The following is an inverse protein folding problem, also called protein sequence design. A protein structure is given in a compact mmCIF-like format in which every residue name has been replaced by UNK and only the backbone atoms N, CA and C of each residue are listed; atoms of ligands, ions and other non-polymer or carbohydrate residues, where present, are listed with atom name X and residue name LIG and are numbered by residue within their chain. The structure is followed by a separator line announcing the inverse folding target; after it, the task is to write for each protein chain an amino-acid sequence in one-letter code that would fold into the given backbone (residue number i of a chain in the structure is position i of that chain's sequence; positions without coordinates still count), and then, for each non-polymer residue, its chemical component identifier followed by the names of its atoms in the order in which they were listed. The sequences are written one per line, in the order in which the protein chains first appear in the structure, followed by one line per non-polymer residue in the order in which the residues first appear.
data_IF_901700035745
#
_entry.id   IF_901700035745
#
_cell.length_a   1.000
_cell.length_b   1.000
_cell.length_c   1.000
_cell.angle_alpha   90.00
_cell.angle_beta   90.00
_cell.angle_gamma   90.00
#
_symmetry.space_group_name_H-M   'P 1'
#
loop_
_entity.id
_entity.type
_entity.pdbx_description
1 polymer ?
#
# COMPACT_ATOMS: atom_id res chain seq x y z
N UNK A 1 -20.42 4.45 -32.78
CA UNK A 1 -19.81 3.45 -32.45
C UNK A 1 -19.18 3.69 -31.23
N UNK A 2 -19.17 2.71 -29.92
CA UNK A 2 -17.97 2.62 -28.73
C UNK A 2 -16.49 2.94 -29.42
N UNK A 3 -16.04 4.09 -29.05
CA UNK A 3 -14.33 3.84 -29.43
C UNK A 3 -14.20 2.51 -28.87
N UNK A 4 -13.58 1.64 -29.54
CA UNK A 4 -12.90 0.24 -28.69
C UNK A 4 -11.59 0.57 -28.35
N UNK A 5 -11.77 1.09 -27.02
CA UNK A 5 -10.18 1.70 -26.44
C UNK A 5 -9.10 0.64 -26.28
N UNK A 6 -8.31 0.83 -26.65
CA UNK A 6 -7.05 -0.02 -26.45
C UNK A 6 -6.39 -0.01 -25.30
N UNK A 7 -6.61 -0.90 -24.44
CA UNK A 7 -6.34 -1.57 -22.86
C UNK A 7 -6.57 -2.65 -22.58
N UNK A 8 -5.02 -2.98 -21.48
CA UNK A 8 -4.90 -4.21 -21.26
C UNK A 8 -4.25 -4.10 -20.04
N UNK A 9 -5.24 -4.84 -19.59
CA UNK A 9 -5.17 -5.08 -17.63
C UNK A 9 -4.63 -6.66 -17.40
N UNK A 10 -2.97 -5.65 -16.62
CA UNK A 10 -2.15 -6.41 -16.45
C UNK A 10 -2.52 -7.21 -14.39
N UNK A 11 -2.12 -8.57 -14.16
CA UNK A 11 -2.38 -9.42 -12.87
C UNK A 11 -1.61 -9.53 -12.58
N UNK A 12 -0.53 -9.52 -11.95
CA UNK A 12 0.50 -10.83 -10.69
C UNK A 12 -0.79 -11.70 -9.73
N UNK A 13 -0.57 -12.98 -10.27
CA UNK A 13 -1.05 -13.58 -9.44
C UNK A 13 -0.06 -14.91 -8.51
N UNK A 14 -0.94 -15.48 -7.61
CA UNK A 14 0.03 -16.25 -6.93
C UNK A 14 -0.84 -16.91 -5.87
N UNK A 15 -1.39 -18.39 -5.94
CA UNK A 15 -2.02 -19.47 -5.16
C UNK A 15 -3.54 -18.44 -5.02
N UNK A 16 -3.84 -18.01 -5.85
CA UNK A 16 -5.20 -17.00 -5.48
C UNK A 16 -6.68 -17.18 -6.36
N UNK A 17 -6.54 -18.25 -6.91
CA UNK A 17 -7.44 -18.88 -7.96
C UNK A 17 -8.80 -18.23 -7.88
N UNK A 18 -9.59 -18.66 -6.49
CA UNK A 18 -11.07 -17.51 -6.12
C UNK A 18 -10.98 -16.02 -6.20
N UNK A 19 -9.64 -15.47 -5.85
CA UNK A 19 -9.68 -13.97 -5.75
C UNK A 19 -9.45 -13.12 -7.29
N UNK A 20 -8.72 -14.25 -8.39
CA UNK A 20 -8.59 -14.02 -9.47
C UNK A 20 -9.87 -13.89 -10.27
N UNK A 21 -10.73 -14.87 -10.43
CA UNK A 21 -12.17 -15.00 -10.84
C UNK A 21 -12.63 -14.28 -10.44
N UNK A 22 -12.80 -13.46 -8.90
CA UNK A 22 -13.82 -12.09 -8.58
C UNK A 22 -13.22 -10.94 -9.28
N UNK A 23 -12.11 -11.08 -9.43
CA UNK A 23 -11.16 -9.67 -10.30
C UNK A 23 -11.68 -10.22 -11.83
N UNK A 24 -11.14 -10.79 -12.33
CA UNK A 24 -11.43 -11.08 -14.02
C UNK A 24 -13.42 -10.76 -13.99
N UNK A 25 -14.50 -11.05 -13.25
CA UNK A 25 -15.89 -11.21 -12.79
C UNK A 25 -16.03 -10.02 -12.88
N UNK A 26 -15.42 -8.77 -12.14
CA UNK A 26 -15.62 -7.22 -12.27
C UNK A 26 -14.91 -6.58 -13.33
N UNK A 27 -13.85 -7.28 -13.65
CA UNK A 27 -13.40 -6.66 -15.18
C UNK A 27 -14.39 -7.00 -16.06
N UNK A 28 -14.89 -8.40 -16.20
CA UNK A 28 -16.23 -8.48 -17.34
C UNK A 28 -17.24 -7.40 -17.17
N UNK A 29 -17.54 -7.26 -15.93
CA UNK A 29 -18.73 -6.40 -15.86
C UNK A 29 -18.53 -4.97 -15.76
N UNK A 30 -17.17 -4.29 -16.07
CA UNK A 30 -16.67 -2.54 -16.84
C UNK A 30 -17.54 -1.86 -17.73
N UNK A 31 -18.14 -0.96 -17.72
CA UNK A 31 -18.97 -0.35 -18.31
C UNK A 31 -17.96 -0.49 -20.13
N UNK A 32 -16.50 0.27 -19.65
CA UNK A 32 -15.95 0.01 -20.85
C UNK A 32 -14.85 -1.12 -20.81
N UNK A 33 -15.01 -2.29 -21.46
CA UNK A 33 -14.31 -3.24 -21.39
C UNK A 33 -12.96 -3.07 -21.70
N UNK A 34 -11.81 -3.91 -20.95
CA UNK A 34 -10.75 -3.96 -21.98
C UNK A 34 -10.49 -4.84 -23.11
N UNK A 35 -9.51 -4.58 -23.81
CA UNK A 35 -9.15 -5.16 -25.29
C UNK A 35 -8.36 -6.87 -25.01
N UNK A 36 -7.31 -6.44 -24.03
CA UNK A 36 -7.07 -7.55 -22.93
C UNK A 36 -6.91 -7.61 -21.98
N UNK A 37 -6.03 -9.73 -20.98
CA UNK A 37 -6.49 -9.32 -19.85
C UNK A 37 -5.01 -10.07 -19.74
N UNK A 38 -3.80 -9.62 -19.09
CA UNK A 38 -2.36 -10.68 -19.11
C UNK A 38 -2.49 -11.05 -17.66
N UNK A 39 -2.57 -12.22 -17.22
CA UNK A 39 -2.76 -12.53 -16.24
C UNK A 39 -0.85 -13.32 -16.18
N UNK A 40 -0.52 -13.37 -15.19
CA UNK A 40 1.16 -14.32 -14.56
C UNK A 40 0.84 -14.38 -13.56
N UNK A 41 1.23 -15.89 -13.50
CA UNK A 41 0.68 -16.94 -12.63
C UNK A 41 2.42 -16.86 -12.05
N UNK A 42 2.56 -16.68 -10.35
CA UNK A 42 3.94 -17.24 -10.06
C UNK A 42 3.84 -18.48 -8.70
N UNK A 43 2.95 -19.02 -9.14
CA UNK A 43 2.68 -19.97 -8.04
C UNK A 43 3.51 -21.22 -8.00
N UNK A 44 3.59 -21.94 -6.91
CA UNK A 44 4.67 -23.18 -6.83
C UNK A 44 4.67 -23.81 -7.88
N UNK A 45 3.52 -24.40 -8.36
CA UNK A 45 2.92 -25.61 -9.06
C UNK A 45 2.75 -24.95 -10.24
N UNK A 46 2.44 -25.34 -10.98
CA UNK A 46 2.14 -24.69 -12.57
C UNK A 46 0.59 -25.39 -12.62
N UNK A 47 0.13 -24.39 -12.19
CA UNK A 47 -1.93 -24.39 -12.79
C UNK A 47 -1.68 -24.45 -14.13
N UNK A 48 -2.84 -24.36 -14.46
CA UNK A 48 -4.05 -24.08 -16.08
C UNK A 48 -4.56 -22.80 -15.82
N UNK A 49 -5.30 -22.13 -16.61
CA UNK A 49 -6.09 -20.58 -16.07
C UNK A 49 -7.27 -21.50 -15.76
N UNK A 50 -7.61 -20.99 -14.89
CA UNK A 50 -9.32 -21.77 -14.43
C UNK A 50 -10.41 -21.61 -15.44
N UNK A 51 -11.27 -22.45 -15.87
CA UNK A 51 -11.80 -22.76 -17.01
C UNK A 51 -13.09 -21.55 -16.70
N UNK A 52 -13.50 -21.13 -15.98
CA UNK A 52 -14.10 -19.88 -15.61
C UNK A 52 -13.63 -18.54 -16.01
N UNK A 53 -12.20 -18.13 -15.55
CA UNK A 53 -11.54 -16.99 -16.56
C UNK A 53 -11.79 -17.25 -17.98
N UNK A 54 -11.39 -18.48 -18.56
CA UNK A 54 -11.36 -18.32 -19.65
C UNK A 54 -12.49 -18.32 -20.57
N UNK A 55 -13.75 -18.93 -19.37
CA UNK A 55 -15.31 -18.30 -20.42
C UNK A 55 -15.38 -17.10 -20.15
N UNK A 56 -15.31 -16.24 -19.02
CA UNK A 56 -15.99 -15.22 -19.15
C UNK A 56 -15.08 -14.30 -20.14
N UNK A 57 -13.60 -14.31 -20.64
CA UNK A 57 -13.14 -13.87 -21.57
C UNK A 57 -13.87 -13.59 -22.45
N UNK A 58 -14.11 -15.13 -22.72
CA UNK A 58 -14.35 -15.13 -24.47
C UNK A 58 -15.73 -15.03 -24.25
N UNK A 59 -17.32 -14.69 -23.72
CA UNK A 59 -18.44 -14.35 -23.83
C UNK A 59 -18.16 -12.45 -23.86
N UNK A 60 -17.30 -11.93 -23.15
CA UNK A 60 -16.80 -10.54 -23.11
C UNK A 60 -15.98 -10.21 -24.41
N UNK A 61 -15.95 -10.93 -24.90
CA UNK A 61 -15.01 -10.74 -26.48
C UNK A 61 -13.57 -10.25 -26.25
N UNK A 62 -13.35 -10.56 -24.72
CA UNK A 62 -11.53 -9.97 -23.94
C UNK A 62 -10.65 -11.12 -24.30
N UNK A 63 -9.33 -10.59 -24.94
CA UNK A 63 -8.30 -11.81 -25.15
C UNK A 63 -7.49 -12.16 -23.74
N UNK A 64 -7.84 -13.17 -23.62
CA UNK A 64 -6.56 -13.67 -22.06
C UNK A 64 -5.55 -14.27 -22.67
N UNK A 65 -4.29 -13.11 -21.65
CA UNK A 65 -3.19 -14.10 -22.03
C UNK A 65 -2.68 -14.62 -20.58
N UNK A 66 -2.68 -15.88 -20.71
CA UNK A 66 -1.58 -16.35 -19.32
C UNK A 66 -0.86 -16.96 -19.46
N UNK A 67 0.74 -16.49 -18.08
CA UNK A 67 1.95 -16.55 -18.33
C UNK A 67 2.04 -17.27 -16.79
N UNK A 68 3.01 -18.11 -17.25
CA UNK A 68 3.91 -18.76 -15.75
C UNK A 68 4.53 -18.65 -15.79
N UNK A 69 4.87 -18.41 -14.54
CA UNK A 69 6.26 -18.06 -14.36
C UNK A 69 6.86 -18.14 -12.76
N UNK A 70 7.15 -19.64 -12.17
CA UNK A 70 7.31 -20.11 -10.84
C UNK A 70 7.81 -19.19 -10.08
N UNK A 71 7.46 -18.89 -8.91
CA UNK A 71 7.97 -18.46 -8.09
C UNK A 71 8.24 -16.66 -8.01
N UNK A 72 7.84 -16.21 -9.38
CA UNK A 72 7.90 -14.73 -9.54
C UNK A 72 7.61 -13.63 -8.40
N UNK A 73 8.50 -12.86 -8.34
CA UNK A 73 8.14 -11.50 -7.29
C UNK A 73 6.88 -10.69 -8.16
N UNK A 74 6.21 -10.23 -7.08
CA UNK A 74 5.22 -9.09 -7.68
C UNK A 74 5.96 -8.48 -8.95
N UNK A 75 7.07 -7.63 -8.43
CA UNK A 75 7.55 -6.74 -9.50
C UNK A 75 8.00 -7.41 -10.95
N UNK A 76 8.69 -8.39 -10.76
CA UNK A 76 8.84 -9.85 -12.08
C UNK A 76 7.84 -9.91 -12.62
N UNK A 77 6.44 -10.05 -11.93
CA UNK A 77 5.44 -10.51 -12.67
C UNK A 77 4.84 -9.47 -13.41
N UNK A 78 4.95 -8.34 -12.75
CA UNK A 78 4.13 -7.11 -13.31
C UNK A 78 5.08 -6.63 -15.23
N UNK A 79 6.85 -6.66 -14.29
CA UNK A 79 7.33 -6.50 -15.32
C UNK A 79 6.46 -7.71 -17.25
N UNK A 80 6.77 -9.17 -16.47
CA UNK A 80 6.42 -10.03 -17.68
C UNK A 80 5.30 -9.48 -18.39
N UNK A 81 4.13 -8.95 -17.32
CA UNK A 81 3.12 -8.93 -18.02
C UNK A 81 2.97 -7.96 -18.58
N UNK A 82 3.30 -6.33 -18.69
CA UNK A 82 3.43 -5.58 -19.06
C UNK A 82 4.39 -5.64 -20.74
N UNK A 83 5.23 -6.60 -20.70
CA UNK A 83 6.09 -7.27 -22.06
C UNK A 83 5.01 -7.58 -22.63
N UNK A 84 4.47 -8.53 -22.23
CA UNK A 84 2.98 -8.98 -23.09
C UNK A 84 1.76 -8.47 -23.47
N UNK A 85 2.02 -7.24 -23.18
CA UNK A 85 0.67 -6.34 -23.92
C UNK A 85 1.19 -5.88 -25.16
N UNK A 86 0.31 -5.40 -25.63
CA UNK A 86 0.25 -4.81 -27.36
C UNK A 86 -0.97 -3.36 -27.27
N UNK A 87 -0.90 -3.66 -26.52
CA UNK A 87 -2.28 -2.28 -26.31
C UNK A 87 -1.09 -1.12 -26.02
N UNK A 88 -1.72 0.48 -26.28
CA UNK A 88 -1.05 1.35 -26.06
C UNK A 88 -1.22 1.96 -24.31
N UNK A 89 -2.64 1.45 -23.88
CA UNK A 89 -3.08 1.83 -22.33
C UNK A 89 -2.67 0.70 -21.90
N UNK A 90 -1.80 0.37 -20.57
CA UNK A 90 -1.94 -0.20 -19.51
C UNK A 90 -2.66 0.11 -18.53
N UNK A 91 -3.11 -0.78 -17.43
CA UNK A 91 -3.68 -1.41 -16.03
C UNK A 91 -3.18 -1.97 -15.69
N UNK A 92 -3.14 -1.53 -14.31
CA UNK A 92 -2.58 -2.57 -13.57
C UNK A 92 -3.68 -2.94 -12.32
N UNK A 93 -4.05 -4.16 -12.03
CA UNK A 93 -4.52 -4.62 -10.81
C UNK A 93 -3.81 -5.67 -10.27
N UNK A 94 -4.15 -5.88 -8.42
CA UNK A 94 -3.73 -7.06 -7.87
C UNK A 94 -4.66 -8.05 -7.81
N UNK A 95 -5.11 -9.44 -7.29
CA UNK A 95 -5.78 -10.39 -7.54
C UNK A 95 -6.88 -9.86 -5.69
N UNK A 96 -6.23 -9.27 -4.98
CA UNK A 96 -6.98 -8.57 -3.65
C UNK A 96 -7.70 -7.34 -4.20
N UNK A 97 -8.07 -6.74 -5.53
CA UNK A 97 -8.27 -5.24 -5.80
C UNK A 97 -9.36 -5.47 -6.86
N UNK A 98 -10.82 -5.26 -6.11
CA UNK A 98 -11.97 -5.19 -7.17
C UNK A 98 -12.21 -4.09 -7.50
N UNK A 99 -12.10 -3.93 -9.00
CA UNK A 99 -12.68 -2.91 -9.64
C UNK A 99 -13.91 -2.41 -9.72
N UNK A 100 -14.61 -1.52 -9.82
CA UNK A 100 -16.02 -0.81 -9.05
C UNK A 100 -16.71 -0.73 -11.11
N UNK A 101 -17.77 -0.82 -11.45
CA UNK A 101 -18.25 -0.97 -13.09
C UNK A 101 -17.43 0.26 -13.54
N UNK A 102 -17.34 2.03 -12.92
CA UNK A 102 -16.98 2.50 -13.57
C UNK A 102 -15.35 2.88 -13.65
N UNK A 103 -14.29 2.05 -12.88
CA UNK A 103 -13.20 2.49 -13.16
C UNK A 103 -12.43 2.58 -14.59
N UNK A 104 -12.48 1.85 -15.38
CA UNK A 104 -11.82 2.10 -16.73
C UNK A 104 -12.92 3.31 -17.46
N UNK A 105 -13.97 3.44 -17.79
CA UNK A 105 -14.70 4.30 -18.30
C UNK A 105 -13.88 5.81 -17.58
N UNK A 106 -13.93 6.08 -16.37
CA UNK A 106 -13.28 6.96 -15.05
C UNK A 106 -12.22 7.84 -15.81
N UNK A 107 -10.95 6.56 -15.89
CA UNK A 107 -9.79 6.33 -15.96
C UNK A 107 -9.53 7.26 -17.54
N UNK A 108 -10.41 6.67 -18.51
CA UNK A 108 -10.02 6.71 -19.60
C UNK A 108 -10.50 8.25 -20.09
N UNK A 109 -11.43 8.74 -19.33
CA UNK A 109 -12.24 10.02 -19.74
C UNK A 109 -11.48 10.89 -19.09
N UNK A 110 -10.79 10.64 -17.81
CA UNK A 110 -9.32 11.29 -17.31
C UNK A 110 -8.16 11.72 -17.93
N UNK A 111 -8.00 10.94 -18.84
CA UNK A 111 -6.72 10.54 -20.00
C UNK A 111 -7.19 11.20 -21.28
N UNK A 112 -8.27 11.48 -22.09
CA UNK A 112 -8.87 12.13 -23.33
C UNK A 112 -8.78 13.63 -22.41
N UNK A 113 -9.16 14.23 -21.00
CA UNK A 113 -9.43 15.65 -20.81
C UNK A 113 -8.28 16.14 -20.70
N UNK A 114 -7.46 15.87 -19.73
CA UNK A 114 -6.10 16.13 -18.95
C UNK A 114 -5.35 15.90 -20.03
N UNK A 115 -3.90 16.61 -19.42
CA UNK A 115 -3.15 16.57 -20.43
C UNK A 115 -1.85 16.02 -19.65
N UNK A 116 -2.58 13.92 -19.27
CA UNK A 116 -1.62 13.48 -18.35
C UNK A 116 -1.08 12.21 -18.94
N UNK A 117 -0.24 11.69 -18.77
CA UNK A 117 0.00 10.15 -19.33
C UNK A 117 -0.05 9.14 -18.82
N UNK A 118 -0.83 9.28 -17.32
CA UNK A 118 -2.32 8.35 -16.83
C UNK A 118 -2.77 8.74 -15.82
N UNK A 119 -3.49 8.11 -14.65
CA UNK A 119 -4.42 8.00 -13.78
C UNK A 119 -3.96 7.02 -12.58
N UNK A 120 -3.65 7.43 -11.53
CA UNK A 120 -3.47 6.71 -10.44
C UNK A 120 -4.78 6.01 -9.62
N UNK A 121 -4.61 4.90 -9.74
CA UNK A 121 -5.59 3.76 -8.49
C UNK A 121 -6.11 4.60 -7.95
N UNK A 122 -7.42 4.39 -7.45
CA UNK A 122 -7.66 4.70 -6.17
C UNK A 122 -8.98 4.15 -5.03
N UNK A 123 -8.37 3.34 -4.23
CA UNK A 123 -8.89 2.07 -3.53
C UNK A 123 -9.23 2.70 -2.40
N UNK A 124 -10.46 1.93 -1.98
CA UNK A 124 -10.93 2.07 -0.48
C UNK A 124 -10.78 0.18 -0.18
N UNK A 125 -10.39 0.09 1.15
CA UNK A 125 -10.03 -0.87 2.17
C UNK A 125 -11.20 -1.30 2.97
N UNK A 126 -11.77 -2.40 2.34
CA UNK A 126 -12.71 -3.33 2.84
C UNK A 126 -12.36 -3.92 4.08
N UNK A 127 -13.29 -4.05 5.08
CA UNK A 127 -13.07 -4.70 6.63
C UNK A 127 -14.23 -5.86 6.82
N UNK A 128 -14.23 -6.89 7.10
CA UNK A 128 -15.64 -7.74 7.33
C UNK A 128 -15.41 -7.98 9.23
N UNK A 129 -13.96 -8.44 9.80
CA UNK A 129 -14.13 -8.67 11.08
C UNK A 129 -13.61 -7.05 11.83
N UNK A 130 -14.12 -7.38 12.88
CA UNK A 130 -14.32 -6.17 14.28
C UNK A 130 -12.75 -6.01 14.29
N UNK A 131 -11.77 -6.88 13.86
CA UNK A 131 -10.25 -6.61 13.87
C UNK A 131 -9.83 -6.06 12.56
N UNK A 132 -10.12 -6.58 11.80
CA UNK A 132 -9.86 -5.98 10.10
C UNK A 132 -10.07 -4.50 10.22
N UNK A 133 -11.49 -4.07 10.97
CA UNK A 133 -12.13 -2.57 11.35
C UNK A 133 -11.53 -2.02 11.88
N UNK A 134 -10.79 -2.50 13.15
CA UNK A 134 -9.18 -1.41 13.84
C UNK A 134 -8.37 -1.24 12.93
N UNK A 135 -8.12 -3.01 12.08
CA UNK A 135 -6.83 -1.95 11.35
C UNK A 135 -6.63 -0.92 10.04
N UNK A 136 -7.97 -1.44 9.40
CA UNK A 136 -8.27 -0.40 8.35
C UNK A 136 -8.73 1.03 8.97
N UNK A 137 -9.40 1.50 10.68
CA UNK A 137 -9.59 3.25 10.40
C UNK A 137 -7.98 3.09 11.24
N UNK A 138 -7.11 2.56 11.97
CA UNK A 138 -5.63 3.22 11.99
C UNK A 138 -5.06 3.36 11.06
N UNK A 139 -5.08 2.52 10.19
CA UNK A 139 -3.90 3.08 8.90
C UNK A 139 -4.43 3.20 7.80
N UNK A 140 -5.68 2.55 7.40
CA UNK A 140 -5.89 2.99 5.83
C UNK A 140 -6.86 4.26 5.93
N UNK A 141 -8.36 3.92 6.70
CA UNK A 141 -9.07 4.97 7.02
C UNK A 141 -10.40 4.43 6.25
N UNK A 142 -11.24 5.55 6.23
CA UNK A 142 -12.11 5.07 5.11
C UNK A 142 -12.58 6.07 3.68
N UNK A 143 -11.91 6.96 3.92
CA UNK A 143 -10.91 7.90 2.51
C UNK A 143 -10.42 6.95 1.24
N UNK A 144 -10.66 7.25 -0.10
CA UNK A 144 -9.96 6.28 -1.22
C UNK A 144 -8.21 6.99 -0.91
N UNK A 145 -7.83 6.07 -1.15
CA UNK A 145 -6.10 5.91 -1.14
C UNK A 145 -5.23 5.78 -2.48
N UNK A 146 -4.58 7.24 -2.78
CA UNK A 146 -3.43 6.35 -4.26
C UNK A 146 -2.72 5.34 -4.02
N UNK A 147 -3.31 4.32 -4.68
CA UNK A 147 -2.62 3.11 -5.01
C UNK A 147 -1.88 2.91 -6.34
N UNK A 148 -0.99 1.94 -6.34
CA UNK A 148 -0.37 1.13 -8.15
C UNK A 148 -1.87 0.47 -8.48
N UNK A 149 -2.39 -0.62 -7.58
CA UNK A 149 -3.25 -1.40 -8.38
C UNK A 149 -4.41 -0.21 -8.90
N UNK A 150 -4.98 -0.38 -9.71
CA UNK A 150 -6.22 -0.07 -10.71
C UNK A 150 -5.39 1.72 -11.04
N UNK A 151 -4.25 1.43 -11.16
CA UNK A 151 -3.96 2.46 -12.33
C UNK A 151 -3.92 2.12 -13.86
N UNK A 152 -3.73 3.43 -14.25
CA UNK A 152 -4.30 3.63 -15.68
C UNK A 152 -3.15 4.28 -16.29
N UNK A 153 -2.00 3.95 -17.17
CA UNK A 153 -0.84 4.54 -17.72
C UNK A 153 -1.19 4.34 -18.99
N UNK A 154 -0.41 5.42 -20.23
CA UNK A 154 0.19 5.35 -21.36
C UNK A 154 1.87 4.85 -21.70
N UNK A 155 1.68 3.79 -22.66
CA UNK A 155 3.08 3.02 -22.35
C UNK A 155 3.90 3.57 -22.20
N UNK A 156 4.42 4.83 -22.68
CA UNK A 156 6.04 5.75 -22.27
C UNK A 156 6.52 5.68 -21.04
N UNK A 157 4.68 6.07 -20.40
CA UNK A 157 5.35 5.56 -18.39
C UNK A 157 5.99 4.59 -18.06
N UNK A 158 5.67 3.75 -18.98
CA UNK A 158 6.82 2.55 -18.23
C UNK A 158 8.20 2.22 -18.81
N UNK A 159 8.39 2.76 -19.97
CA UNK A 159 9.70 3.16 -20.95
C UNK A 159 10.19 3.84 -20.03
N UNK A 160 10.14 5.49 -19.91
CA UNK A 160 10.36 6.07 -19.18
C UNK A 160 10.89 5.61 -17.88
N UNK A 161 10.10 5.37 -16.93
CA UNK A 161 9.74 5.10 -15.60
C UNK A 161 10.61 4.05 -15.39
N UNK A 162 10.97 2.97 -16.35
CA UNK A 162 11.61 2.08 -15.93
C UNK A 162 10.67 0.66 -15.88
N UNK A 163 11.20 -0.53 -15.62
CA UNK A 163 10.86 -1.53 -14.77
C UNK A 163 10.72 -1.54 -13.50
N UNK A 164 9.57 -2.01 -12.89
CA UNK A 164 9.99 -2.29 -11.22
C UNK A 164 10.93 -3.34 -10.88
N UNK A 165 11.33 -3.00 -9.71
CA UNK A 165 12.31 -3.74 -9.05
C UNK A 165 11.52 -5.47 -8.45
N UNK A 166 12.57 -6.21 -9.05
CA UNK A 166 11.86 -7.56 -9.16
C UNK A 166 12.33 -8.83 -8.17
N UNK A 167 13.62 -8.10 -7.51
CA UNK A 167 13.87 -8.83 -6.31
C UNK A 167 13.31 -8.18 -5.29
N UNK A 168 12.40 -7.86 -4.80
CA UNK A 168 12.02 -7.34 -3.83
C UNK A 168 10.35 -8.27 -3.72
N UNK A 169 9.95 -8.85 -2.35
CA UNK A 169 8.28 -8.94 -2.26
C UNK A 169 7.70 -8.08 -1.92
N UNK A 170 8.20 -6.84 -1.46
CA UNK A 170 7.18 -5.69 -1.24
C UNK A 170 7.90 -4.10 -1.12
N UNK A 171 6.83 -3.63 -1.91
CA UNK A 171 7.77 -1.96 -1.78
C UNK A 171 8.08 -1.73 -3.05
N UNK A 172 8.10 -2.48 -4.24
CA UNK A 172 8.08 -2.30 -5.45
C UNK A 172 7.31 -1.35 -6.24
N UNK A 173 5.94 -1.69 -5.49
CA UNK A 173 4.53 -0.84 -6.01
C UNK A 173 5.11 1.15 -5.52
N UNK A 174 5.66 1.17 -4.46
CA UNK A 174 5.44 2.50 -3.83
C UNK A 174 6.97 2.54 -4.22
N UNK A 175 7.91 2.43 -4.46
CA UNK A 175 9.09 2.60 -4.98
C UNK A 175 8.87 3.19 -6.79
N UNK A 176 8.41 2.44 -7.27
CA UNK A 176 7.85 2.63 -8.97
C UNK A 176 6.88 4.09 -8.64
N UNK A 177 6.21 3.86 -7.90
CA UNK A 177 4.85 5.64 -8.10
C UNK A 177 6.30 6.85 -7.48
N UNK A 178 6.72 6.15 -6.47
CA UNK A 178 8.18 7.64 -6.06
C UNK A 178 9.18 7.71 -7.12
N UNK A 179 9.33 6.96 -8.14
CA UNK A 179 10.24 7.13 -9.50
C UNK A 179 9.16 8.21 -10.35
N UNK A 180 8.11 7.77 -10.60
CA UNK A 180 7.09 8.38 -11.65
C UNK A 180 6.77 10.10 -10.89
N UNK A 181 6.85 9.32 -9.63
CA UNK A 181 6.65 11.11 -9.15
C UNK A 181 8.02 12.11 -8.93
N UNK A 182 9.29 11.39 -8.88
CA UNK A 182 10.81 11.96 -9.09
C UNK A 182 11.19 12.34 -10.66
N UNK A 183 10.56 11.85 -11.44
CA UNK A 183 10.51 11.91 -12.92
C UNK A 183 9.49 13.22 -13.74
N UNK A 184 8.49 13.76 -12.71
CA UNK A 184 7.65 14.53 -12.25
C UNK A 184 6.72 14.16 -13.63
N UNK A 185 6.19 13.01 -14.19
CA UNK A 185 5.74 12.32 -15.27
C UNK A 185 4.18 12.77 -14.70
N UNK A 186 3.62 13.50 -15.46
CA UNK A 186 2.22 14.16 -15.33
C UNK A 186 0.76 12.79 -15.16
N UNK A 187 0.71 12.71 -13.73
CA UNK A 187 -0.58 11.84 -13.29
C UNK A 187 -1.76 12.03 -12.78
N UNK A 188 -2.74 12.00 -13.25
CA UNK A 188 -4.44 12.30 -12.80
C UNK A 188 -4.76 11.70 -11.38
N UNK A 189 -5.15 11.97 -10.67
CA UNK A 189 -5.96 11.50 -9.32
C UNK A 189 -7.52 11.90 -9.27
N UNK A 190 -7.82 10.49 -9.30
CA UNK A 190 -9.54 10.38 -8.67
C UNK A 190 -9.98 10.97 -7.60
N UNK A 191 -11.11 11.68 -7.34
CA UNK A 191 -11.85 11.40 -6.27
C UNK A 191 -12.35 10.79 -5.48
N UNK A 192 -13.22 10.04 -6.13
CA UNK A 192 -14.13 9.04 -6.21
C UNK A 192 -13.32 7.32 -5.82
N UNK A 193 -13.22 6.45 -5.31
CA UNK A 193 -12.76 5.34 -5.06
C UNK A 193 -13.20 4.74 -6.51
N UNK A 194 -12.09 4.35 -6.96
CA UNK A 194 -12.30 2.86 -8.42
C UNK A 194 -12.21 1.99 -8.12
N UNK A 195 -11.94 1.23 -6.88
CA UNK A 195 -11.31 0.13 -6.38
C UNK A 195 -11.61 0.08 -4.83
N UNK A 196 -12.14 -1.85 -4.75
CA UNK A 196 -12.50 -1.95 -3.60
C UNK A 196 -11.28 -3.15 -2.74
N UNK A 197 -10.42 -2.95 -2.00
CA UNK A 197 -9.05 -3.94 -1.65
C UNK A 197 -10.02 -5.12 -0.53
N UNK A 198 -10.12 -5.86 -0.72
CA UNK A 198 -10.31 -6.99 0.37
C UNK A 198 -9.15 -8.02 0.89
N UNK A 199 -8.12 -7.43 0.60
CA UNK A 199 -6.89 -8.49 1.23
C UNK A 199 -6.93 -7.68 2.38
N UNK A 200 -7.69 -7.05 2.92
CA UNK A 200 -7.28 -6.69 4.25
C UNK A 200 -7.32 -8.51 5.62
N UNK A 201 -5.67 -8.73 6.07
CA UNK A 201 -6.10 -10.03 6.38
C UNK A 201 -6.94 -10.50 7.72
N UNK A 202 -7.60 -11.36 7.42
CA UNK A 202 -8.47 -11.70 8.65
C UNK A 202 -7.73 -11.79 10.00
N UNK A 203 -8.32 -12.15 10.96
CA UNK A 203 -8.71 -12.29 12.31
C UNK A 203 -7.31 -12.85 13.59
N UNK A 204 -5.83 -13.07 12.70
CA UNK A 204 -5.03 -12.83 13.34
C UNK A 204 -3.94 -11.98 13.82
N UNK A 205 -3.89 -11.72 14.63
CA UNK A 205 -2.83 -10.34 15.08
C UNK A 205 -1.15 -10.94 14.78
N UNK A 206 -1.11 -11.90 14.76
CA UNK A 206 0.45 -12.85 14.81
C UNK A 206 0.84 -13.00 13.20
N UNK A 207 -0.20 -13.20 12.49
CA UNK A 207 -0.18 -13.66 10.76
C UNK A 207 0.42 -11.71 10.40
N UNK A 208 -0.65 -11.05 11.03
CA UNK A 208 -0.53 -9.32 10.25
C UNK A 208 0.77 -8.90 10.62
N UNK A 209 1.47 -9.14 12.14
CA UNK A 209 2.89 -8.97 12.17
C UNK A 209 3.75 -9.57 11.44
N UNK A 210 3.66 -10.76 11.18
CA UNK A 210 4.63 -11.31 10.29
C UNK A 210 4.36 -10.80 9.36
N UNK A 211 3.54 -10.33 8.36
CA UNK A 211 3.36 -10.09 7.31
C UNK A 211 4.37 -8.33 7.00
N UNK A 212 3.49 -7.94 8.71
CA UNK A 212 4.28 -6.46 8.49
C UNK A 212 6.06 -6.74 8.74
N UNK A 213 6.52 -7.58 9.35
CA UNK A 213 7.75 -7.92 9.38
C UNK A 213 8.47 -8.05 8.06
N UNK A 214 7.94 -8.92 7.70
CA UNK A 214 8.04 -9.08 6.22
C UNK A 214 8.29 -8.16 5.25
N UNK A 215 7.17 -7.48 5.18
CA UNK A 215 7.09 -6.09 3.96
C UNK A 215 8.16 -5.36 4.71
N UNK A 216 8.27 -4.65 5.89
CA UNK A 216 9.59 -3.51 5.91
C UNK A 216 10.70 -4.23 5.86
N UNK A 217 11.22 -5.86 6.39
CA UNK A 217 12.71 -5.87 6.13
C UNK A 217 12.84 -6.03 4.32
N UNK A 218 11.91 -6.06 3.71
CA UNK A 218 12.22 -6.11 2.29
C UNK A 218 12.38 -4.48 1.71
N UNK A 219 11.31 -3.79 2.25
CA UNK A 219 10.96 -2.60 1.75
C UNK A 219 12.57 -1.60 2.27
N UNK A 220 12.92 -2.10 3.18
CA UNK A 220 14.12 -1.51 3.81
C UNK A 220 15.55 -1.28 2.48
N UNK A 221 15.85 -2.18 1.56
CA UNK A 221 16.70 -2.55 0.97
C UNK A 221 16.25 -1.89 -0.53
N UNK A 222 15.26 -1.18 -0.45
CA UNK A 222 14.77 -0.43 -1.64
C UNK A 222 15.40 1.47 -1.35
N UNK A 223 16.19 1.72 -2.24
CA UNK A 223 16.69 3.06 -2.00
C UNK A 223 16.45 4.03 -1.86
N UNK A 224 15.08 5.03 -1.11
CA UNK A 224 14.36 5.78 -1.11
C UNK A 224 13.32 5.64 -0.39
N UNK A 225 13.43 4.30 0.51
CA UNK A 225 12.54 3.95 1.51
C UNK A 225 12.83 4.14 3.12
N UNK A 226 14.42 4.62 3.27
CA UNK A 226 14.69 5.15 4.60
C UNK A 226 13.36 5.92 5.00
N UNK A 227 12.62 5.78 5.97
CA UNK A 227 12.03 6.88 6.95
C UNK A 227 12.59 7.85 7.12
N UNK A 228 12.86 8.94 6.39
CA UNK A 228 13.48 10.21 7.61
C UNK A 228 12.84 10.51 8.37
N UNK A 229 11.45 10.29 8.84
CA UNK A 229 10.85 10.72 9.91
C UNK A 229 11.13 9.39 11.13
N UNK A 230 11.46 8.26 10.79
CA UNK A 230 11.93 7.70 12.07
C UNK A 230 13.34 8.04 12.63
N UNK A 231 14.07 8.13 11.93
CA UNK A 231 15.66 8.65 11.99
C UNK A 231 15.17 10.21 13.32
N UNK A 232 14.19 10.89 12.59
CA UNK A 232 14.07 11.78 13.47
C UNK A 232 13.37 11.92 14.78
N UNK A 233 12.66 10.93 14.64
CA UNK A 233 11.90 10.72 15.75
C UNK A 233 13.06 9.54 16.82
N UNK A 234 13.90 9.17 16.19
CA UNK A 234 14.89 8.31 17.14
C UNK A 234 16.18 8.96 17.69
N UNK A 235 16.17 10.31 17.38
CA UNK A 235 17.51 11.67 17.93
C UNK A 235 16.49 11.94 18.38
N UNK A 236 15.16 12.96 18.30
CA UNK A 236 14.62 13.79 18.72
C UNK A 236 13.79 13.24 20.22
N UNK A 237 13.31 12.24 20.18
CA UNK A 237 12.79 11.38 21.67
C UNK A 237 13.69 11.24 22.86
N UNK A 238 15.38 10.53 22.27
CA UNK A 238 15.94 10.49 23.32
C UNK A 238 16.40 11.84 23.86
N UNK A 239 17.02 12.52 22.83
CA UNK A 239 17.17 14.48 23.55
C UNK A 239 16.18 14.83 24.39
N UNK A 240 15.30 14.21 24.33
CA UNK A 240 13.71 15.44 25.00
C UNK A 240 13.52 14.32 26.37
N UNK A 241 14.14 13.29 26.36
CA UNK A 241 14.13 12.38 27.82
C UNK A 241 15.37 12.94 28.58
N UNK A 242 16.30 13.38 27.76
CA UNK A 242 17.41 13.72 28.26
C UNK A 242 17.41 14.96 29.19
N UNK A 243 16.75 15.93 28.09
CA UNK A 243 16.44 17.64 28.48
C UNK A 243 15.26 16.99 29.86
N UNK A 244 14.56 16.00 29.61
CA UNK A 244 13.63 16.23 30.60
C UNK A 244 14.13 16.11 31.85
N UNK A 245 15.11 15.01 32.28
CA UNK A 245 15.71 14.42 33.10
C UNK A 245 16.44 15.46 33.98
N UNK A 246 17.20 16.52 33.10
CA UNK A 246 17.96 17.47 33.37
C UNK A 246 17.80 18.58 33.05
N UNK A 247 16.47 18.92 33.14
CA UNK A 247 15.68 20.54 33.19
C UNK A 247 16.41 21.19 34.31
N UNK A 248 15.89 20.89 35.60
CA UNK A 248 15.88 21.82 36.95
C UNK A 248 16.97 21.90 37.39
N UNK A 249 18.12 20.51 36.72
CA UNK A 249 19.84 21.23 37.01
C UNK A 249 19.78 21.97 35.49
N UNK A 250 19.83 21.79 34.73
CA UNK A 250 20.43 22.59 33.80
C UNK A 250 20.05 24.32 33.63
N UNK A 251 18.43 24.26 34.33
CA UNK A 251 17.91 25.62 33.83
C UNK A 251 17.60 26.26 35.48
N UNK A 252 18.02 25.36 36.28
CA UNK A 252 17.49 26.29 37.78
C UNK A 252 18.56 25.51 38.98
N UNK A 253 19.56 24.99 38.82
CA UNK A 253 20.15 24.49 39.29
C UNK A 253 19.97 23.79 40.65
N UNK A 254 19.07 23.05 40.50
CA UNK A 254 18.05 22.03 41.64
C UNK A 254 17.43 23.26 42.83
N UNK A 255 17.51 24.57 42.17
CA UNK A 255 16.81 25.50 43.42
C UNK A 255 15.42 25.77 43.16
N UNK A 256 14.59 25.53 44.22
CA UNK A 256 13.12 25.37 44.25
C UNK A 256 12.54 26.73 44.30
N UNK A 257 13.54 27.75 44.86
CA UNK A 257 13.06 29.21 44.75
C UNK A 257 13.42 29.86 43.16
N UNK A 258 13.93 29.17 42.37
CA UNK A 258 13.55 29.28 41.27
C UNK A 258 12.84 29.63 40.21
N UNK A 259 12.26 30.93 39.52
CA UNK A 259 11.12 30.83 38.50
C UNK A 259 11.09 29.51 37.76
N UNK A 260 12.39 29.31 37.31
CA UNK A 260 12.66 28.26 36.32
C UNK A 260 12.33 26.63 36.66
N UNK A 261 12.47 27.02 38.36
CA UNK A 261 12.64 25.24 38.48
C UNK A 261 10.86 24.53 38.38
N UNK A 262 10.67 23.94 37.84
CA UNK A 262 9.60 23.16 37.63
C UNK A 262 9.07 21.43 38.36
N UNK A 263 8.48 21.63 39.55
CA UNK A 263 8.34 20.09 39.96
C UNK A 263 7.83 19.61 39.07
N UNK A 264 8.21 17.98 38.80
CA UNK A 264 7.03 17.10 38.59
C UNK A 264 7.25 17.20 36.45
N UNK A 265 8.68 18.16 36.13
CA UNK A 265 8.98 18.31 34.95
C UNK A 265 9.30 17.03 34.65
N UNK A 266 10.20 16.12 34.89
CA UNK A 266 10.30 14.90 34.45
C UNK A 266 9.36 14.10 34.24
N UNK A 267 8.31 14.10 34.57
CA UNK A 267 7.01 13.36 34.81
C UNK A 267 5.97 13.44 33.59
N UNK A 268 5.88 15.00 33.69
CA UNK A 268 5.28 15.73 32.17
C UNK A 268 5.79 15.29 31.61
N UNK A 269 7.13 15.36 31.12
CA UNK A 269 7.70 15.67 29.88
C UNK A 269 8.01 13.73 29.13
N UNK A 270 8.25 13.15 30.29
CA UNK A 270 8.41 11.62 29.83
C UNK A 270 6.79 11.28 29.43
N UNK A 271 5.53 11.66 30.13
CA UNK A 271 4.51 11.25 29.10
C UNK A 271 3.65 11.94 28.90
N UNK A 272 4.12 13.04 28.31
CA UNK A 272 2.91 14.23 27.64
C UNK A 272 3.59 13.82 25.93
N UNK A 273 4.88 12.73 25.06
CA UNK A 273 4.68 12.28 23.98
C UNK A 273 4.25 11.45 23.60
N UNK A 274 4.11 10.39 25.13
CA UNK A 274 3.12 8.89 25.13
C UNK A 274 1.44 9.10 24.78
N UNK A 275 1.32 10.50 25.22
CA UNK A 275 -0.27 11.12 25.29
C UNK A 275 -0.68 11.77 23.79
N UNK A 276 0.32 12.42 23.30
CA UNK A 276 0.77 12.80 22.02
C UNK A 276 0.43 11.93 20.96
N UNK A 277 0.85 10.66 21.14
CA UNK A 277 1.21 9.50 20.30
C UNK A 277 -0.16 9.23 20.51
N UNK A 278 -0.53 8.53 21.53
CA UNK A 278 -2.15 7.91 21.25
C UNK A 278 -3.20 9.06 20.91
N UNK A 279 -2.87 10.24 21.22
CA UNK A 279 -4.25 10.86 20.67
C UNK A 279 -3.81 11.32 18.66
N UNK A 280 -2.36 11.38 18.59
CA UNK A 280 -2.26 11.09 17.11
C UNK A 280 -2.99 9.95 16.75
N UNK A 281 -2.59 8.99 17.15
CA UNK A 281 -2.50 7.82 16.43
C UNK A 281 -3.76 6.99 16.16
N UNK A 282 -4.05 7.37 17.84
CA UNK A 282 -5.86 6.54 18.52
C UNK A 282 -7.12 7.72 17.35
N UNK A 283 -6.70 9.05 17.18
CA UNK A 283 -8.02 9.70 17.13
C UNK A 283 -7.40 10.98 15.76
N UNK A 284 -6.74 11.46 15.94
CA UNK A 284 -6.25 12.95 14.52
C UNK A 284 -6.10 11.96 13.41
N UNK A 285 -5.61 10.88 13.20
CA UNK A 285 -5.24 10.51 12.13
C UNK A 285 -6.07 9.80 11.52
N UNK A 286 -6.60 9.09 11.99
CA UNK A 286 -8.51 8.49 12.33
C UNK A 286 -9.55 9.04 11.31
N UNK A 287 -9.48 10.61 12.40
CA UNK A 287 -10.16 11.58 11.66
C UNK A 287 -9.87 11.89 10.25
N UNK A 288 -8.63 12.33 10.21
CA UNK A 288 -8.17 13.00 8.79
C UNK A 288 -8.25 11.89 7.51
N UNK A 289 -8.73 11.07 8.29
CA UNK A 289 -8.92 9.36 7.17
C UNK A 289 -10.03 9.31 6.71
N UNK A 290 -11.00 10.08 7.39
CA UNK A 290 -12.16 10.13 7.45
C UNK A 290 -13.25 9.32 8.21
N UNK A 291 -12.53 8.59 9.58
CA UNK A 291 -13.24 7.83 10.26
C UNK A 291 -13.70 8.79 11.19
N UNK A 292 -15.34 8.80 11.32
CA UNK A 292 -15.93 10.05 12.37
C UNK A 292 -16.14 9.61 13.58
N UNK A 293 -15.96 11.04 14.50
CA UNK A 293 -15.82 10.72 15.39
C UNK A 293 -16.37 9.70 16.58
N UNK A 294 -17.91 9.70 16.35
CA UNK A 294 -18.29 8.53 16.68
C UNK A 294 -18.00 7.27 16.76
N UNK A 295 -17.51 6.86 15.51
CA UNK A 295 -16.41 5.83 15.77
C UNK A 295 -15.63 5.41 16.28
N UNK A 296 -14.80 5.95 16.56
CA UNK A 296 -13.68 6.36 17.83
C UNK A 296 -14.14 6.34 19.01
N UNK A 297 -15.21 7.12 19.67
CA UNK A 297 -15.92 6.53 20.99
C UNK A 297 -16.51 6.03 21.16
N UNK A 298 -16.61 5.38 22.42
CA UNK A 298 -15.52 5.88 24.11
C UNK A 298 -14.58 4.64 23.65
N UNK A 299 -13.93 3.67 23.30
CA UNK A 299 -13.31 2.80 23.78
C UNK A 299 -12.58 2.49 22.21
N UNK A 300 -13.13 2.59 21.36
CA UNK A 300 -12.64 1.66 19.94
C UNK A 300 -11.33 2.52 19.60
N UNK A 301 -10.87 3.82 19.88
CA UNK A 301 -9.74 4.56 19.51
C UNK A 301 -8.60 4.00 20.23
N UNK A 302 -8.45 3.03 21.49
CA UNK A 302 -7.76 2.35 21.86
C UNK A 302 -7.21 1.53 21.54
N UNK A 303 -8.26 0.52 21.26
CA UNK A 303 -7.89 -0.97 20.36
C UNK A 303 -6.82 -0.15 18.87
N UNK A 304 -7.92 0.75 18.41
CA UNK A 304 -6.61 1.25 16.92
C UNK A 304 -5.07 1.95 17.78
N UNK A 305 -5.18 2.83 19.15
CA UNK A 305 -4.06 2.89 19.36
C UNK A 305 -2.93 1.74 18.69
N UNK A 306 -3.37 0.58 19.73
CA UNK A 306 -2.64 -0.86 19.80
C UNK A 306 -2.22 -1.23 18.66
N UNK A 307 -3.34 -0.78 17.67
CA UNK A 307 -2.76 -1.95 16.24
C UNK A 307 -1.64 -0.93 15.65
N UNK A 308 -2.06 0.36 15.67
CA UNK A 308 -0.88 1.43 15.14
C UNK A 308 0.42 1.01 16.17
N UNK A 309 0.30 0.67 16.71
CA UNK A 309 2.00 0.88 18.07
C UNK A 309 2.26 -0.31 17.70
N UNK A 310 1.58 -1.69 17.53
CA UNK A 310 2.33 -2.42 17.08
C UNK A 310 2.95 -2.52 15.40
N UNK A 311 1.91 -2.08 14.73
CA UNK A 311 2.81 -1.76 13.02
C UNK A 311 4.04 -0.73 13.00
N UNK A 312 3.44 0.41 14.34
CA UNK A 312 5.05 1.66 14.26
C UNK A 312 5.82 0.77 15.11
N UNK A 313 5.65 -0.30 15.75
CA UNK A 313 7.23 -1.07 16.69
C UNK A 313 7.78 -1.94 15.91
N UNK A 314 6.81 -2.29 15.17
CA UNK A 314 7.37 -3.70 13.92
C UNK A 314 8.34 -3.03 13.12
N UNK A 315 8.10 -2.00 12.45
CA UNK A 315 8.31 -0.67 11.98
C UNK A 315 10.12 -0.23 12.13
N UNK A 316 9.56 -0.31 13.55
CA UNK A 316 10.79 0.87 14.57
C UNK A 316 12.05 -0.54 14.41
N UNK A 317 11.62 -1.76 14.83
CA UNK A 317 12.35 -2.66 14.86
C UNK A 317 13.03 -2.93 13.83
N UNK A 318 12.26 -2.82 12.55
CA UNK A 318 13.34 -3.42 11.43
C UNK A 318 14.19 -2.71 10.91
N UNK A 319 13.68 -0.83 11.32
CA UNK A 319 14.61 -0.03 10.35
C UNK A 319 15.79 0.47 11.50
N UNK A 320 15.89 -0.29 12.43
CA UNK A 320 16.84 0.24 13.59
C UNK A 320 17.51 -0.69 14.11
N UNK A 321 17.16 -1.93 14.05
CA UNK A 321 18.19 -3.28 14.27
C UNK A 321 18.87 -4.01 12.95
N UNK A 322 20.00 -3.99 12.53
CA UNK A 322 20.33 -4.62 11.36
C UNK A 322 19.82 -6.22 11.62
N UNK A 323 19.10 -6.32 10.39
CA UNK A 323 18.85 -7.70 10.11
C UNK A 323 19.71 -8.63 9.87
N UNK A 324 20.20 -9.70 9.50
CA UNK A 324 21.54 -10.44 8.99
C UNK A 324 20.19 -10.65 7.45
N UNK A 325 21.45 -10.50 6.78
CA UNK A 325 20.86 -10.20 5.41
C UNK A 325 20.51 -12.07 5.17
N UNK A 326 19.68 -12.22 4.86
CA UNK A 326 18.94 -13.28 4.01
C UNK A 326 19.82 -13.67 2.84
N UNK A 327 20.62 -14.73 2.70
CA UNK A 327 21.86 -14.88 1.13
C UNK A 327 20.49 -14.69 0.47
N UNK A 328 21.13 -14.25 -0.73
CA UNK A 328 20.30 -14.12 -2.25
C UNK A 328 20.08 -15.88 -1.86
N UNK A 329 18.64 -15.91 -2.91
CA UNK A 329 18.06 -17.57 -2.80
C UNK A 329 19.46 -17.67 -4.02
N UNK A 330 20.30 -18.82 -3.91
CA UNK A 330 21.10 -19.23 -4.73
C UNK A 330 20.20 -20.37 -6.01
N UNK A 331 20.03 -19.15 -6.93
CA UNK A 331 19.96 -19.98 -8.77
C UNK A 331 20.02 -20.81 -8.60
N UNK A 332 18.95 -22.40 -7.91
CA UNK A 332 18.69 -23.73 -8.23
C UNK A 332 18.54 -23.74 -9.55
N UNK A 333 20.00 -24.23 -10.51
CA UNK A 333 20.22 -24.54 -11.78
C UNK A 333 18.64 -25.48 -12.01
#
# INVERSE_FOLDING_TARGET
MPSVHNISVVIPSNHSHQDLVKVVRAISNQIVKPTEIVIVDSSAERGTCPSEISALCAVCGINLIYEYRVSALPGEARNIGISRVNTELIALLDVQTIPRPHWLETSLKMLSIQDVSGVWGSTCFSAESKFERLVRDGLFGLLPRKTLPGSVFRRDVFENAGKFVDWVRAGEDTEWMLRVEVLKIKVGNTKNSSLDYIGLIGSDAKQLMKKWHRNYTMSRELPHFFPQKLLLWLIFYPMLILIAFNWNYLVADWRMDSPLYLGHVTKILATLPIFVYIFTRGFVLPLTRGVGVWRLLPIRFIGITLVCSIADGVKFLVFTFPINKQAPRSEGH
#
